data_IF_639889409956
#
_entry.id   IF_639889409956
#
_cell.length_a   1.000
_cell.length_b   1.000
_cell.length_c   1.000
_cell.angle_alpha   90.00
_cell.angle_beta   90.00
_cell.angle_gamma   90.00
#
_symmetry.space_group_name_H-M   'P 1'
#
loop_
_entity.id
_entity.type
_entity.pdbx_description
1 polymer ?
#
# COMPACT_ATOMS: atom_id res chain seq x y z
N UNK A 1 38.66 31.57 -18.15
CA UNK A 1 38.55 30.26 -18.31
C UNK A 1 36.91 30.07 -18.22
N UNK A 2 36.98 28.99 -19.50
CA UNK A 2 35.11 29.07 -19.97
C UNK A 2 34.38 27.61 -19.16
N UNK A 3 33.55 28.26 -18.44
CA UNK A 3 32.78 26.87 -18.21
C UNK A 3 31.94 26.17 -18.88
N UNK A 4 32.28 25.28 -19.18
CA UNK A 4 31.22 24.27 -20.32
C UNK A 4 30.18 23.74 -19.09
N UNK A 5 28.80 24.36 -19.47
CA UNK A 5 27.69 23.58 -19.06
C UNK A 5 27.23 22.50 -19.28
N UNK A 6 27.92 21.42 -18.96
CA UNK A 6 27.32 19.97 -19.67
C UNK A 6 25.72 20.26 -19.20
N UNK A 7 24.89 19.84 -20.14
CA UNK A 7 23.56 19.57 -19.63
C UNK A 7 23.28 18.51 -19.09
N UNK A 8 23.08 17.85 -18.12
CA UNK A 8 22.58 16.49 -17.67
C UNK A 8 21.38 16.39 -18.20
N UNK A 9 20.91 15.95 -19.57
CA UNK A 9 19.70 15.28 -19.76
C UNK A 9 18.93 14.48 -18.85
N UNK A 10 17.85 15.01 -17.85
CA UNK A 10 17.11 13.99 -17.27
C UNK A 10 15.83 12.86 -18.19
N UNK A 11 16.94 11.84 -18.07
CA UNK A 11 16.22 10.73 -18.70
C UNK A 11 14.67 10.57 -18.04
N UNK A 12 13.56 10.60 -17.99
CA UNK A 12 12.20 10.44 -17.75
C UNK A 12 12.26 9.10 -17.97
N UNK A 13 11.76 8.39 -16.68
CA UNK A 13 11.65 6.95 -16.73
C UNK A 13 10.32 6.76 -17.00
N UNK A 14 9.99 6.28 -18.02
CA UNK A 14 8.79 6.15 -18.09
C UNK A 14 7.95 4.78 -17.63
N UNK A 15 7.92 4.59 -16.33
CA UNK A 15 7.34 3.65 -15.23
C UNK A 15 6.41 2.94 -16.23
N UNK A 16 6.64 1.20 -16.46
CA UNK A 16 5.49 0.76 -17.44
C UNK A 16 4.67 0.51 -16.60
N UNK A 17 3.09 1.10 -16.72
CA UNK A 17 1.94 0.48 -16.32
C UNK A 17 1.80 -0.97 -16.58
N UNK A 18 2.32 -1.73 -15.52
CA UNK A 18 2.11 -3.08 -15.06
C UNK A 18 0.84 -3.43 -15.31
N UNK A 19 0.20 -4.16 -16.73
CA UNK A 19 -0.92 -4.62 -16.52
C UNK A 19 -0.53 -5.97 -15.38
N UNK A 20 -2.08 -5.54 -14.65
CA UNK A 20 -1.50 -6.71 -13.63
C UNK A 20 -2.56 -7.96 -14.21
N UNK A 21 -2.40 -8.45 -15.08
CA UNK A 21 -2.53 -9.71 -15.21
C UNK A 21 -2.15 -10.87 -13.95
N UNK A 22 -3.11 -10.76 -13.24
CA UNK A 22 -2.75 -11.78 -12.04
C UNK A 22 -2.01 -13.14 -12.44
N UNK A 23 -0.78 -13.51 -12.48
CA UNK A 23 -0.41 -14.41 -13.21
C UNK A 23 -0.70 -15.85 -11.82
N UNK A 24 -2.52 -16.44 -12.21
CA UNK A 24 -2.97 -17.20 -11.46
C UNK A 24 -1.97 -18.20 -11.25
N UNK A 25 -1.46 -18.00 -9.30
CA UNK A 25 -0.95 -19.79 -8.99
C UNK A 25 -1.57 -20.87 -9.03
N UNK A 26 -0.82 -22.23 -9.28
CA UNK A 26 -1.81 -22.91 -9.46
C UNK A 26 -2.47 -23.62 -7.58
N UNK A 27 -3.82 -23.56 -7.50
CA UNK A 27 -4.69 -23.40 -6.36
C UNK A 27 -5.11 -22.37 -5.50
N UNK A 28 -4.87 -21.12 -6.22
CA UNK A 28 -5.42 -19.69 -5.87
C UNK A 28 -6.76 -19.78 -6.46
N UNK A 29 -7.39 -19.04 -5.45
CA UNK A 29 -8.73 -18.83 -5.32
C UNK A 29 -9.34 -17.90 -6.81
N UNK A 30 -10.64 -18.64 -7.45
CA UNK A 30 -11.26 -18.27 -8.40
C UNK A 30 -11.33 -17.09 -8.21
N UNK A 31 -11.49 -16.13 -7.25
CA UNK A 31 -12.04 -14.93 -6.83
C UNK A 31 -11.16 -13.80 -6.61
N UNK A 32 -9.85 -14.38 -7.29
CA UNK A 32 -8.84 -13.15 -7.36
C UNK A 32 -8.75 -12.24 -7.76
N UNK A 33 -8.93 -12.25 -8.87
CA UNK A 33 -9.53 -11.34 -9.77
C UNK A 33 -10.27 -10.00 -9.01
N UNK A 34 -11.33 -10.49 -8.49
CA UNK A 34 -12.06 -9.69 -8.06
C UNK A 34 -12.03 -9.33 -6.58
N UNK A 35 -10.83 -10.22 -5.79
CA UNK A 35 -10.72 -9.77 -4.72
C UNK A 35 -9.12 -8.75 -4.49
N UNK A 36 -8.57 -8.78 -5.94
CA UNK A 36 -7.07 -7.65 -6.33
C UNK A 36 -8.32 -6.38 -6.55
N UNK A 37 -9.52 -6.35 -7.55
CA UNK A 37 -10.08 -5.36 -7.69
C UNK A 37 -10.65 -4.72 -6.32
N UNK A 38 -11.28 -5.35 -5.38
CA UNK A 38 -11.91 -4.79 -4.34
C UNK A 38 -10.57 -4.14 -3.08
N UNK A 39 -9.23 -4.60 -3.55
CA UNK A 39 -8.45 -4.54 -2.69
C UNK A 39 -8.01 -3.12 -3.03
N UNK A 40 -7.63 -3.10 -4.36
CA UNK A 40 -7.83 -1.90 -4.82
C UNK A 40 -8.63 -0.47 -4.75
N UNK A 41 -9.67 -0.73 -4.66
CA UNK A 41 -10.95 -0.02 -4.73
C UNK A 41 -10.74 0.39 -2.92
N UNK A 42 -10.43 -0.79 -2.50
CA UNK A 42 -10.40 -0.48 -0.34
C UNK A 42 -9.19 0.78 -0.20
N UNK A 43 -7.97 0.63 -0.60
CA UNK A 43 -6.98 1.25 -1.14
C UNK A 43 -7.25 2.56 -1.00
N UNK A 44 -7.65 2.80 -2.55
CA UNK A 44 -8.12 4.64 -2.67
C UNK A 44 -9.39 5.06 -1.54
N UNK A 45 -9.83 4.26 -0.77
CA UNK A 45 -11.00 4.70 0.00
C UNK A 45 -10.15 4.88 1.41
N UNK A 46 -9.40 4.19 1.51
CA UNK A 46 -8.39 4.20 2.88
C UNK A 46 -7.40 5.74 3.09
N UNK A 47 -6.74 5.75 1.50
CA UNK A 47 -5.84 6.99 1.70
C UNK A 47 -6.97 8.08 1.64
N UNK A 48 -8.06 8.11 1.29
CA UNK A 48 -9.12 9.37 1.22
C UNK A 48 -9.62 9.39 3.24
N UNK A 49 -9.74 8.43 3.63
CA UNK A 49 -10.13 8.51 4.98
C UNK A 49 -8.79 8.99 5.61
N UNK A 50 -7.40 8.38 5.79
CA UNK A 50 -6.29 8.97 5.84
C UNK A 50 -5.98 10.49 6.04
N UNK A 51 -6.64 10.71 4.90
CA UNK A 51 -6.47 12.62 4.15
C UNK A 51 -7.17 13.31 4.86
N UNK A 52 -8.80 12.74 5.39
CA UNK A 52 -9.65 13.64 6.04
C UNK A 52 -9.12 13.37 7.81
N UNK A 53 -8.65 12.33 8.49
CA UNK A 53 -8.30 12.73 9.21
C UNK A 53 -7.13 13.12 9.65
N UNK A 54 -6.32 13.30 9.08
CA UNK A 54 -5.01 14.05 8.96
C UNK A 54 -5.40 15.33 9.98
N UNK A 55 -6.44 16.07 9.88
CA UNK A 55 -6.86 17.36 10.93
C UNK A 55 -7.46 17.42 11.49
N UNK A 56 -8.37 15.99 11.69
CA UNK A 56 -9.44 15.73 12.96
C UNK A 56 -8.07 15.68 13.82
N UNK A 57 -8.82 15.45 15.30
CA UNK A 57 -8.59 14.99 16.67
C UNK A 57 -7.74 13.98 16.59
N UNK A 58 -6.87 13.76 17.83
CA UNK A 58 -6.68 12.81 18.14
C UNK A 58 -7.38 11.77 18.08
N UNK A 59 -8.20 11.28 19.04
CA UNK A 59 -8.92 10.20 18.78
C UNK A 59 -9.73 10.00 17.79
N UNK A 60 -9.85 11.01 16.43
CA UNK A 60 -10.22 10.99 15.29
C UNK A 60 -9.01 10.09 14.39
N UNK A 61 -8.01 10.65 15.07
CA UNK A 61 -6.51 9.89 13.90
C UNK A 61 -6.69 8.48 14.61
N UNK A 62 -6.72 8.28 15.38
CA UNK A 62 -6.17 7.05 16.46
C UNK A 62 -7.31 5.63 15.52
N UNK A 63 -8.84 6.16 15.98
CA UNK A 63 -9.50 5.39 15.46
C UNK A 63 -9.50 4.96 14.05
N UNK A 64 -8.73 5.95 13.07
CA UNK A 64 -8.69 5.79 11.36
C UNK A 64 -7.55 5.18 11.05
N UNK A 65 -6.51 5.11 11.87
CA UNK A 65 -5.54 4.48 11.73
C UNK A 65 -5.46 3.27 12.21
N UNK A 66 -6.49 2.88 13.57
CA UNK A 66 -6.60 1.00 13.40
C UNK A 66 -7.38 0.33 12.81
N UNK A 67 -7.92 1.57 12.27
CA UNK A 67 -9.42 0.29 10.58
C UNK A 67 -7.81 0.38 9.86
N UNK A 68 -7.26 1.35 9.22
CA UNK A 68 -6.55 1.76 8.54
C UNK A 68 -5.54 -0.01 8.56
N UNK A 69 -4.87 -0.47 9.71
CA UNK A 69 -4.06 -1.36 10.20
C UNK A 69 -4.75 -2.36 9.66
N UNK A 70 -6.14 -2.54 10.53
CA UNK A 70 -7.07 -3.89 9.81
C UNK A 70 -7.38 -4.05 8.36
N UNK A 71 -7.08 -3.10 7.76
CA UNK A 71 -7.32 -2.64 6.12
C UNK A 71 -6.13 -3.82 5.71
N UNK A 72 -4.77 -3.20 6.31
CA UNK A 72 -3.54 -3.74 5.67
C UNK A 72 -3.21 -4.88 5.90
N UNK A 73 -3.55 -5.31 7.23
CA UNK A 73 -3.67 -7.18 7.31
C UNK A 73 -4.24 -7.98 6.48
N UNK A 74 -5.80 -7.59 5.73
CA UNK A 74 -6.54 -8.13 4.77
C UNK A 74 -5.31 -7.34 3.48
N UNK A 75 -5.52 -6.50 3.35
CA UNK A 75 -4.56 -6.30 1.90
C UNK A 75 -3.21 -7.38 1.54
N UNK A 76 -2.40 -7.25 2.54
CA UNK A 76 -1.34 -8.25 2.78
C UNK A 76 -2.26 -9.78 2.57
N UNK A 77 -3.03 -10.22 3.25
CA UNK A 77 -3.59 -11.72 2.77
C UNK A 77 -3.74 -11.65 1.61
N UNK A 78 -4.89 -10.48 0.88
CA UNK A 78 -5.14 -11.07 -0.60
C UNK A 78 -3.80 -11.06 -1.29
N UNK A 79 -2.95 -9.96 -1.28
CA UNK A 79 -1.62 -9.90 -1.85
C UNK A 79 -0.77 -11.83 -2.19
N UNK A 80 -0.67 -11.98 -0.91
CA UNK A 80 0.19 -13.12 -0.33
C UNK A 80 -0.72 -14.34 -0.78
N UNK A 81 -2.07 -14.48 -1.37
CA UNK A 81 -3.10 -15.67 -1.76
C UNK A 81 -2.93 -15.70 -2.94
N UNK A 82 -3.20 -14.54 -4.06
CA UNK A 82 -3.87 -14.18 -4.84
C UNK A 82 -2.66 -13.56 -5.99
N UNK A 83 -1.49 -13.08 -5.92
CA UNK A 83 -0.28 -13.22 -6.56
C UNK A 83 0.72 -13.60 -5.89
N UNK A 84 1.74 -13.92 -7.64
CA UNK A 84 2.94 -15.21 -6.91
C UNK A 84 4.29 -13.87 -7.31
N UNK A 85 5.60 -14.93 -7.18
CA UNK A 85 6.90 -14.13 -8.01
C UNK A 85 7.05 -12.97 -7.07
N UNK A 86 7.32 -11.81 -7.96
CA UNK A 86 8.16 -10.57 -7.36
C UNK A 86 7.07 -9.48 -6.94
N UNK A 87 5.88 -9.86 -7.71
CA UNK A 87 5.13 -8.76 -7.42
C UNK A 87 4.44 -8.63 -6.15
N UNK A 88 3.92 -10.45 -5.58
CA UNK A 88 3.91 -10.58 -4.49
C UNK A 88 4.56 -10.59 -3.38
N UNK A 89 6.00 -10.67 -3.23
CA UNK A 89 6.94 -9.77 -2.49
C UNK A 89 6.52 -8.93 -2.18
N UNK A 90 6.87 -7.86 -3.37
CA UNK A 90 6.77 -6.70 -3.06
C UNK A 90 5.59 -5.79 -2.17
N UNK A 91 4.26 -6.35 -2.89
CA UNK A 91 3.25 -5.87 -2.33
C UNK A 91 2.76 -6.40 -0.98
N UNK A 92 3.64 -7.40 -0.53
CA UNK A 92 3.45 -8.25 0.84
C UNK A 92 4.58 -7.36 1.42
N UNK A 93 5.57 -6.67 1.17
CA UNK A 93 6.56 -6.46 1.88
C UNK A 93 6.09 -5.08 2.23
N UNK A 94 5.55 -4.49 0.81
CA UNK A 94 4.87 -3.20 1.74
C UNK A 94 4.01 -2.86 2.41
N UNK A 95 2.84 -3.90 2.35
CA UNK A 95 2.12 -3.97 3.28
C UNK A 95 2.17 -4.22 4.79
N UNK A 96 3.66 -5.28 5.03
CA UNK A 96 4.41 -5.51 6.30
C UNK A 96 5.27 -4.02 7.10
N UNK A 97 5.98 -3.49 6.17
CA UNK A 97 6.19 -2.25 6.32
C UNK A 97 5.18 -1.30 7.06
N UNK A 98 4.25 -0.43 6.06
CA UNK A 98 3.36 0.26 6.13
C UNK A 98 2.23 -0.48 7.78
N UNK A 99 2.14 -2.02 8.03
CA UNK A 99 1.48 -2.75 9.30
C UNK A 99 2.85 -1.97 10.76
N UNK A 100 3.94 -2.02 10.14
CA UNK A 100 5.08 -1.67 11.45
C UNK A 100 5.02 -0.31 11.53
N UNK A 101 4.88 0.37 10.71
CA UNK A 101 4.93 2.25 10.89
C UNK A 101 3.53 2.45 11.28
N UNK A 102 2.63 1.86 11.41
CA UNK A 102 1.11 2.33 11.44
C UNK A 102 0.87 1.65 13.05
N UNK A 103 1.77 0.68 13.25
CA UNK A 103 1.59 -0.36 14.93
C UNK A 103 2.42 0.69 15.48
N UNK A 104 3.60 1.56 15.47
CA UNK A 104 4.62 2.36 15.97
C UNK A 104 3.58 3.41 15.87
N UNK A 105 2.83 4.16 15.32
CA UNK A 105 2.52 5.52 15.20
C UNK A 105 1.27 4.99 16.51
N UNK A 106 0.10 4.00 16.41
CA UNK A 106 -0.58 3.79 17.43
C UNK A 106 0.10 3.42 18.88
N UNK A 107 1.02 2.71 19.31
CA UNK A 107 1.86 3.03 20.36
C UNK A 107 1.87 3.81 21.04
N UNK A 108 2.82 4.99 20.22
CA UNK A 108 3.14 6.14 20.53
C UNK A 108 1.94 7.45 20.95
N UNK A 109 0.75 7.55 20.01
CA UNK A 109 0.17 8.64 20.19
C UNK A 109 -1.49 7.96 20.84
N UNK A 110 -1.76 6.49 20.66
CA UNK A 110 -3.14 5.87 20.54
C UNK A 110 -3.38 5.03 22.41
N UNK A 111 -2.36 5.25 22.61
CA UNK A 111 -2.74 4.39 23.63
C UNK A 111 -3.12 2.58 23.78
N UNK A 112 -3.56 1.85 24.84
CA UNK A 112 -4.29 1.02 24.80
C UNK A 112 -5.29 0.93 24.41
N UNK A 113 -6.49 -0.31 23.89
CA UNK A 113 -7.78 -0.05 23.54
C UNK A 113 -8.80 -0.26 25.17
#
# INVERSE_FOLDING_TARGET
>A
MRRRLVATALAVLVLPAGSAMAQSRPGAPATCSRDLFQNEAGLRQQQTRLQVAANGDQATQCRVWREHVAYLQKSRAVFATCQNGREREENVGQADVSLADYRLLLANRCGAR
#
